data_IF_882887800966
#
_entry.id   IF_882887800966
#
_cell.length_a   1.000
_cell.length_b   1.000
_cell.length_c   1.000
_cell.angle_alpha   90.00
_cell.angle_beta   90.00
_cell.angle_gamma   90.00
#
_symmetry.space_group_name_H-M   'P 1'
#
loop_
_entity.id
_entity.type
_entity.pdbx_description
1 polymer ?
#
# COMPACT_ATOMS: atom_id res chain seq x y z
N UNK A 1 3.90 72.18 -31.27
CA UNK A 1 4.86 71.38 -31.81
C UNK A 1 4.36 70.04 -31.53
N UNK A 2 3.82 69.45 -33.20
CA UNK A 2 3.73 68.30 -34.03
C UNK A 2 2.58 67.14 -33.25
N UNK A 3 1.78 66.68 -33.61
CA UNK A 3 0.82 66.15 -34.66
C UNK A 3 0.56 64.82 -34.16
N UNK A 4 -0.60 64.28 -34.15
CA UNK A 4 -0.93 62.81 -34.89
C UNK A 4 -0.31 61.52 -34.52
N UNK A 5 -1.86 60.11 -34.26
CA UNK A 5 -2.61 60.50 -34.99
C UNK A 5 -3.48 59.05 -34.49
N UNK A 6 -4.69 59.39 -34.54
CA UNK A 6 -6.36 58.48 -35.08
C UNK A 6 -5.90 56.87 -34.79
N UNK A 7 -6.39 56.38 -33.78
CA UNK A 7 -7.54 55.29 -34.07
C UNK A 7 -8.27 54.40 -35.06
N UNK A 8 -8.61 53.14 -35.23
CA UNK A 8 -9.86 52.00 -34.27
C UNK A 8 -9.67 50.57 -33.77
N UNK A 9 -10.45 50.01 -33.18
CA UNK A 9 -10.64 48.91 -32.83
C UNK A 9 -11.58 48.20 -34.10
N UNK A 10 -11.11 46.69 -33.99
CA UNK A 10 -11.82 45.55 -34.84
C UNK A 10 -11.93 44.08 -33.86
N UNK A 11 -12.87 43.68 -33.83
CA UNK A 11 -13.16 42.36 -33.52
C UNK A 11 -13.59 41.42 -34.48
N UNK A 12 -13.37 40.16 -34.19
CA UNK A 12 -13.91 38.57 -34.37
C UNK A 12 -12.84 38.08 -35.97
N UNK A 13 -13.21 37.17 -35.89
CA UNK A 13 -13.43 35.42 -35.63
C UNK A 13 -13.39 33.99 -34.94
N UNK A 14 -13.75 33.04 -34.68
CA UNK A 14 -13.54 31.95 -34.97
C UNK A 14 -13.59 31.19 -36.28
N UNK A 15 -12.79 29.84 -36.06
CA UNK A 15 -12.56 28.62 -36.99
C UNK A 15 -11.77 27.60 -36.90
N UNK A 16 -12.73 26.32 -36.75
CA UNK A 16 -12.29 25.13 -35.94
C UNK A 16 -11.46 24.28 -37.58
N UNK A 17 -10.64 23.41 -36.52
CA UNK A 17 -10.00 22.48 -37.76
C UNK A 17 -8.93 20.88 -36.49
N UNK A 18 -9.80 19.81 -37.17
CA UNK A 18 -9.51 18.74 -36.99
C UNK A 18 -8.26 18.73 -38.06
N UNK A 19 -6.95 17.50 -37.47
CA UNK A 19 -7.29 16.67 -37.83
C UNK A 19 -6.66 15.33 -37.22
N UNK A 20 -7.16 14.24 -37.49
CA UNK A 20 -6.06 12.75 -37.90
C UNK A 20 -5.37 12.12 -37.32
N UNK A 21 -5.36 11.24 -36.53
CA UNK A 21 -4.85 9.90 -36.55
C UNK A 21 -3.19 9.27 -36.84
N UNK A 22 -3.02 8.66 -35.65
CA UNK A 22 -1.74 8.00 -35.63
C UNK A 22 -0.93 8.55 -34.39
N UNK A 23 -0.51 7.31 -33.52
CA UNK A 23 -0.40 5.60 -33.82
C UNK A 23 0.79 5.19 -33.09
N UNK A 24 0.02 4.85 -31.88
CA UNK A 24 0.88 3.32 -31.33
C UNK A 24 2.00 3.98 -30.31
N UNK A 25 2.46 2.85 -29.38
CA UNK A 25 2.13 2.39 -28.44
C UNK A 25 1.82 2.23 -26.82
N UNK A 26 0.84 2.57 -25.95
CA UNK A 26 0.96 1.76 -24.82
C UNK A 26 1.17 0.75 -24.13
N UNK A 27 2.87 0.28 -23.88
CA UNK A 27 3.42 -0.88 -23.29
C UNK A 27 2.20 -1.00 -21.38
N UNK A 28 1.25 -1.77 -21.64
CA UNK A 28 0.49 -2.18 -20.90
C UNK A 28 0.36 -3.57 -21.25
N UNK A 29 1.90 -4.53 -20.16
CA UNK A 29 1.95 -5.86 -20.10
C UNK A 29 0.27 -6.23 -19.67
N UNK A 30 -0.44 -6.33 -20.91
CA UNK A 30 -1.65 -7.44 -19.88
C UNK A 30 -1.14 -8.71 -20.05
N UNK A 31 -1.20 -9.50 -19.31
CA UNK A 31 -1.20 -11.25 -19.49
C UNK A 31 -2.95 -11.73 -19.31
N UNK A 32 -2.98 -11.37 -20.63
CA UNK A 32 -4.00 -12.85 -20.93
C UNK A 32 -3.76 -14.39 -21.40
N UNK A 33 -4.45 -14.60 -20.22
CA UNK A 33 -4.67 -16.49 -20.21
C UNK A 33 -5.43 -16.69 -21.66
N UNK A 34 -5.39 -17.17 -22.48
CA UNK A 34 -5.95 -17.81 -23.33
C UNK A 34 -6.16 -19.21 -23.31
N UNK A 35 -7.76 -19.78 -23.02
CA UNK A 35 -7.99 -21.04 -23.15
C UNK A 35 -7.45 -22.31 -24.15
N UNK A 36 -6.77 -22.61 -24.72
CA UNK A 36 -6.56 -23.41 -25.42
C UNK A 36 -7.37 -24.35 -25.62
N UNK A 37 -8.32 -24.80 -26.72
CA UNK A 37 -9.27 -25.81 -26.49
C UNK A 37 -8.71 -27.08 -26.77
N UNK A 38 -8.87 -28.16 -26.38
CA UNK A 38 -8.74 -29.89 -26.30
C UNK A 38 -10.50 -30.33 -26.33
N UNK A 39 -11.14 -30.78 -27.26
CA UNK A 39 -11.10 -32.02 -27.05
C UNK A 39 -11.47 -33.24 -26.58
N UNK A 40 -12.01 -33.58 -25.37
CA UNK A 40 -11.94 -34.60 -24.36
C UNK A 40 -13.01 -34.90 -23.89
N UNK A 41 -13.27 -36.77 -23.63
CA UNK A 41 -14.51 -36.91 -24.01
C UNK A 41 -14.79 -37.01 -22.08
N UNK A 42 -16.15 -37.25 -21.87
CA UNK A 42 -16.50 -36.77 -20.59
C UNK A 42 -16.01 -38.31 -19.39
N UNK A 43 -15.86 -37.22 -18.34
CA UNK A 43 -15.69 -38.33 -17.02
C UNK A 43 -15.97 -37.38 -16.07
N UNK A 44 -17.72 -37.60 -15.21
CA UNK A 44 -18.03 -37.40 -13.87
C UNK A 44 -16.57 -37.23 -12.86
N UNK A 45 -16.79 -36.14 -12.40
CA UNK A 45 -15.63 -35.93 -11.30
C UNK A 45 -16.35 -34.29 -10.44
N UNK A 46 -17.17 -34.89 -9.57
CA UNK A 46 -17.80 -34.04 -8.27
C UNK A 46 -16.42 -34.10 -7.45
N UNK A 47 -15.69 -32.98 -7.96
CA UNK A 47 -14.45 -32.34 -6.65
C UNK A 47 -15.53 -31.40 -5.85
N UNK A 48 -15.78 -31.95 -4.85
CA UNK A 48 -16.14 -31.35 -3.80
C UNK A 48 -15.59 -30.11 -3.69
N UNK A 49 -16.27 -29.08 -3.72
CA UNK A 49 -15.97 -27.45 -3.30
C UNK A 49 -14.92 -27.51 -1.81
N UNK A 50 -15.31 -27.90 -0.91
CA UNK A 50 -13.91 -28.35 0.53
C UNK A 50 -12.56 -28.71 -0.05
N UNK A 51 -12.60 -29.83 -1.23
CA UNK A 51 -11.32 -29.94 -1.63
C UNK A 51 -10.56 -28.97 -2.64
N UNK A 52 -11.11 -28.03 -3.30
CA UNK A 52 -10.84 -27.09 -4.11
C UNK A 52 -9.95 -25.59 -2.63
N UNK A 53 -11.16 -25.53 -1.51
CA UNK A 53 -11.19 -24.58 -1.11
C UNK A 53 -9.51 -24.81 0.10
N UNK A 54 -9.33 -26.38 0.67
CA UNK A 54 -8.46 -26.79 1.20
C UNK A 54 -6.77 -26.62 0.51
N UNK A 55 -7.33 -26.74 -0.51
CA UNK A 55 -5.64 -26.41 -1.66
C UNK A 55 -5.55 -24.96 -1.75
N UNK A 56 -6.53 -24.30 -2.03
CA UNK A 56 -6.22 -22.66 -2.21
C UNK A 56 -5.78 -22.30 -0.89
N UNK A 57 -6.46 -22.47 0.84
CA UNK A 57 -5.75 -22.62 1.74
C UNK A 57 -4.60 -22.81 2.39
N UNK A 58 -4.05 -23.83 1.72
CA UNK A 58 -2.69 -24.73 1.66
C UNK A 58 -1.47 -23.39 1.46
N UNK A 59 -1.79 -23.43 -0.08
CA UNK A 59 -0.92 -22.32 -0.98
C UNK A 59 -0.90 -20.85 -0.45
N UNK A 60 -1.83 -20.45 0.18
CA UNK A 60 -1.80 -19.18 0.66
C UNK A 60 -1.05 -18.99 1.71
N UNK A 61 -1.06 -20.36 2.80
CA UNK A 61 -0.20 -20.19 4.11
C UNK A 61 1.14 -20.26 3.88
N UNK A 62 1.57 -21.26 2.28
CA UNK A 62 2.71 -20.81 2.13
C UNK A 62 3.00 -19.44 1.27
N UNK A 63 2.28 -19.01 0.83
CA UNK A 63 2.71 -17.53 0.53
C UNK A 63 2.78 -16.64 1.32
N UNK A 64 2.21 -16.71 2.74
CA UNK A 64 2.19 -15.74 3.50
C UNK A 64 3.70 -16.48 4.19
N UNK A 65 4.14 -17.09 4.21
CA UNK A 65 5.28 -17.57 5.44
C UNK A 65 7.06 -17.23 4.43
N UNK A 66 6.60 -16.71 2.74
CA UNK A 66 7.94 -16.64 2.24
C UNK A 66 8.06 -15.43 1.42
N UNK A 67 7.23 -14.55 2.51
CA UNK A 67 7.22 -13.06 2.00
C UNK A 67 8.70 -12.84 2.83
N UNK A 68 9.67 -12.12 2.29
CA UNK A 68 10.98 -12.21 2.51
C UNK A 68 11.58 -12.72 3.57
N UNK A 69 12.96 -13.39 3.80
CA UNK A 69 13.68 -13.36 4.68
C UNK A 69 14.17 -12.69 5.58
N UNK A 70 13.95 -12.82 6.82
CA UNK A 70 14.54 -11.80 7.59
C UNK A 70 15.93 -12.32 8.24
N UNK A 71 16.83 -11.20 8.35
CA UNK A 71 17.73 -11.46 9.15
C UNK A 71 17.24 -11.25 10.01
N UNK A 72 17.71 -12.35 11.05
CA UNK A 72 17.65 -12.54 12.73
C UNK A 72 18.50 -11.54 13.29
N UNK A 73 18.17 -10.49 13.44
CA UNK A 73 18.65 -9.31 14.41
C UNK A 73 18.26 -10.23 15.88
N UNK A 74 18.82 -10.87 16.64
CA UNK A 74 18.84 -11.06 17.81
C UNK A 74 18.97 -9.64 19.11
N UNK A 75 18.09 -9.14 19.14
CA UNK A 75 18.34 -8.43 20.22
C UNK A 75 17.76 -8.93 21.64
N UNK A 76 18.82 -9.58 21.90
CA UNK A 76 19.02 -9.94 23.18
C UNK A 76 20.80 -9.82 23.25
N UNK A 77 21.00 -8.56 24.34
CA UNK A 77 22.28 -8.65 24.93
C UNK A 77 22.99 -9.60 25.63
N UNK A 78 23.22 -10.56 25.38
CA UNK A 78 24.13 -11.81 25.24
C UNK A 78 24.73 -12.46 24.13
N UNK A 79 26.11 -12.97 23.99
CA UNK A 79 27.04 -13.25 23.08
C UNK A 79 26.06 -14.81 22.96
N UNK A 80 25.89 -14.51 21.54
CA UNK A 80 25.70 -16.03 20.31
C UNK A 80 26.17 -15.88 19.17
N UNK A 81 27.45 -16.22 18.28
CA UNK A 81 28.12 -15.65 17.25
C UNK A 81 27.66 -16.78 16.34
N UNK A 82 26.54 -17.36 16.00
CA UNK A 82 25.96 -18.80 15.29
C UNK A 82 25.41 -17.50 14.05
N UNK A 83 27.04 -17.45 13.04
CA UNK A 83 26.62 -17.17 11.44
C UNK A 83 26.39 -18.01 10.95
N UNK A 84 24.68 -18.91 11.06
CA UNK A 84 24.46 -19.40 9.71
C UNK A 84 23.49 -18.42 9.02
N UNK A 85 24.49 -18.10 8.17
CA UNK A 85 23.99 -17.25 6.88
C UNK A 85 22.71 -18.05 6.25
N UNK A 86 21.52 -17.81 6.25
CA UNK A 86 20.65 -18.13 5.60
C UNK A 86 20.98 -18.24 3.97
N UNK A 87 21.15 -19.26 3.31
CA UNK A 87 21.18 -19.58 1.83
C UNK A 87 20.43 -18.88 1.00
N UNK A 88 19.21 -18.40 2.13
CA UNK A 88 17.70 -17.90 1.02
C UNK A 88 17.96 -16.48 0.91
N UNK A 89 18.62 -15.79 2.41
CA UNK A 89 18.87 -14.57 2.29
C UNK A 89 20.45 -14.04 1.60
N UNK A 90 20.86 -15.31 1.53
CA UNK A 90 22.38 -14.79 0.58
C UNK A 90 21.90 -14.57 -0.68
N UNK A 91 21.49 -15.67 -1.20
CA UNK A 91 20.83 -15.45 -2.61
C UNK A 91 19.45 -14.35 -3.12
N UNK A 92 19.26 -13.79 -1.67
CA UNK A 92 18.13 -12.65 -2.05
C UNK A 92 19.26 -11.28 -1.85
N UNK A 93 20.11 -11.04 -1.36
CA UNK A 93 21.62 -10.00 -1.22
C UNK A 93 21.97 -10.05 -2.75
N UNK A 94 22.24 -11.09 -3.15
CA UNK A 94 22.88 -11.47 -4.76
C UNK A 94 21.62 -10.66 -5.82
N UNK A 95 20.74 -10.73 -6.02
CA UNK A 95 19.45 -10.51 -6.49
C UNK A 95 19.03 -8.86 -6.45
N UNK A 96 19.34 -8.50 -4.94
CA UNK A 96 19.03 -7.48 -4.19
C UNK A 96 20.31 -6.77 -4.13
N UNK A 97 21.21 -6.01 -4.64
CA UNK A 97 22.23 -5.13 -4.08
C UNK A 97 21.70 -4.39 -3.11
N UNK A 98 22.65 -3.50 -2.25
CA UNK A 98 22.47 -2.34 -1.47
C UNK A 98 22.63 -1.53 -1.96
N UNK A 99 21.31 -0.61 -1.89
CA UNK A 99 21.65 1.06 -2.29
C UNK A 99 22.55 1.81 -1.85
N UNK A 100 23.22 1.44 -0.52
CA UNK A 100 23.89 2.26 0.08
C UNK A 100 25.26 2.18 -0.58
N UNK A 101 25.75 0.89 -0.62
CA UNK A 101 26.94 1.07 -1.33
C UNK A 101 26.59 0.61 -3.08
N UNK A 102 25.52 0.86 -3.42
CA UNK A 102 25.32 1.15 -5.26
C UNK A 102 25.21 3.14 -4.81
N UNK A 103 25.15 3.70 -3.51
CA UNK A 103 24.75 5.23 -3.72
C UNK A 103 25.49 5.95 -4.70
N UNK A 104 26.47 5.63 -4.92
CA UNK A 104 26.94 6.89 -5.83
C UNK A 104 26.45 6.70 -7.40
N UNK A 105 25.96 5.58 -7.90
CA UNK A 105 25.62 5.09 -9.06
C UNK A 105 23.97 5.55 -9.19
N UNK A 106 23.25 5.64 -8.00
CA UNK A 106 21.77 6.04 -7.84
C UNK A 106 22.21 7.68 -7.99
N UNK A 107 22.65 8.35 -7.37
CA UNK A 107 22.92 9.95 -7.49
C UNK A 107 23.37 10.10 -8.53
N UNK A 108 24.54 9.29 -9.58
CA UNK A 108 24.93 9.71 -11.08
C UNK A 108 23.66 9.71 -12.13
N UNK A 109 22.67 7.92 -11.69
CA UNK A 109 21.65 7.90 -12.56
C UNK A 109 20.33 9.32 -12.30
N UNK A 110 20.20 9.83 -11.19
CA UNK A 110 19.46 10.75 -10.65
C UNK A 110 19.63 12.47 -11.15
N UNK A 111 21.19 12.83 -11.77
CA UNK A 111 21.36 13.66 -11.98
C UNK A 111 20.33 14.44 -13.35
N UNK A 112 20.56 16.08 -12.81
CA UNK A 112 19.39 16.47 -14.06
C UNK A 112 17.66 16.48 -14.02
N UNK A 113 17.54 15.12 -12.76
CA UNK A 113 16.32 14.99 -12.92
C UNK A 113 15.50 15.81 -11.66
N UNK A 114 14.19 15.43 -11.50
CA UNK A 114 13.11 16.15 -10.31
C UNK A 114 13.08 14.68 -9.53
N UNK A 115 13.82 14.87 -8.18
CA UNK A 115 13.05 13.73 -7.29
C UNK A 115 12.46 13.92 -6.66
N UNK A 116 11.23 12.76 -6.26
CA UNK A 116 10.27 12.56 -5.24
C UNK A 116 10.73 11.46 -4.40
N UNK A 117 10.18 11.33 -3.51
CA UNK A 117 10.93 10.31 -1.98
C UNK A 117 9.30 9.76 -1.51
N UNK A 118 9.14 8.63 -1.86
CA UNK A 118 7.71 7.84 -1.13
C UNK A 118 8.78 6.80 -0.35
N UNK A 119 7.74 6.71 1.16
CA UNK A 119 8.08 6.02 2.12
C UNK A 119 7.44 5.23 2.45
N UNK A 120 7.68 3.59 3.25
CA UNK A 120 6.50 3.05 3.32
C UNK A 120 7.21 3.54 5.14
N UNK A 121 5.97 3.09 5.52
CA UNK A 121 6.12 2.77 7.17
C UNK A 121 6.92 1.64 8.13
N UNK A 122 5.46 0.33 7.94
CA UNK A 122 6.07 -0.09 9.04
C UNK A 122 7.34 -1.54 7.97
N UNK A 123 7.93 -1.01 8.92
CA UNK A 123 9.09 -2.28 8.39
C UNK A 123 10.16 -1.32 7.43
N UNK A 124 10.12 -0.22 7.14
CA UNK A 124 10.88 0.52 5.75
C UNK A 124 11.42 1.81 7.40
N UNK A 125 10.83 2.31 8.16
CA UNK A 125 10.99 3.65 9.11
C UNK A 125 11.05 3.15 10.42
N UNK A 126 10.19 2.33 10.85
CA UNK A 126 9.79 1.54 12.47
C UNK A 126 9.78 0.25 11.84
N UNK A 127 10.78 -0.61 12.86
CA UNK A 127 10.77 -1.84 13.23
C UNK A 127 9.24 -2.79 13.04
N UNK A 128 9.40 -4.12 12.48
CA UNK A 128 8.46 -4.58 12.78
C UNK A 128 8.51 -5.40 13.79
N UNK A 129 7.03 -5.04 14.70
CA UNK A 129 6.71 -5.43 15.91
C UNK A 129 5.13 -6.17 15.72
N UNK A 130 5.33 -6.96 17.09
CA UNK A 130 3.89 -7.73 17.24
C UNK A 130 2.74 -7.30 17.47
N UNK A 131 3.08 -6.00 18.04
CA UNK A 131 1.66 -5.22 18.63
C UNK A 131 1.64 -4.19 17.82
N UNK A 132 0.84 -3.80 16.35
CA UNK A 132 1.46 -2.58 15.56
C UNK A 132 1.34 -1.81 16.11
N UNK A 133 0.64 -1.04 17.48
CA UNK A 133 0.42 0.23 18.04
C UNK A 133 1.84 0.54 18.61
N UNK A 134 2.74 -0.27 19.09
CA UNK A 134 4.06 -0.22 19.14
C UNK A 134 4.91 0.19 18.44
N UNK A 135 4.57 -0.26 16.89
CA UNK A 135 5.20 -0.09 15.74
C UNK A 135 5.79 1.75 15.31
N UNK A 136 6.51 2.45 16.62
CA UNK A 136 7.01 3.79 17.18
C UNK A 136 8.34 3.68 16.47
N UNK A 137 8.58 5.11 15.49
CA UNK A 137 9.72 5.88 14.44
C UNK A 137 10.77 6.55 15.90
N UNK A 138 11.94 6.07 15.58
CA UNK A 138 12.68 6.73 16.98
C UNK A 138 13.06 8.13 16.04
N UNK A 139 13.36 9.14 17.60
CA UNK A 139 13.85 10.32 16.91
C UNK A 139 15.16 10.45 15.72
N UNK A 140 15.80 9.52 16.05
CA UNK A 140 17.10 10.14 14.83
C UNK A 140 16.67 9.30 13.73
N UNK A 141 15.43 8.53 13.27
CA UNK A 141 15.09 8.40 12.05
C UNK A 141 13.70 9.40 11.80
N UNK A 142 12.87 10.16 12.68
CA UNK A 142 11.81 11.58 12.43
C UNK A 142 12.99 12.12 12.06
N UNK A 143 14.01 12.36 12.47
CA UNK A 143 15.06 13.58 12.11
C UNK A 143 15.68 13.34 10.65
N UNK A 144 16.13 12.06 10.11
CA UNK A 144 16.82 11.55 8.92
C UNK A 144 15.37 11.84 8.51
N UNK A 145 14.00 11.47 8.20
CA UNK A 145 13.11 12.00 7.13
C UNK A 145 12.78 13.95 7.16
N UNK A 146 12.92 14.25 8.10
CA UNK A 146 12.52 15.78 8.35
C UNK A 146 13.57 16.39 7.40
N UNK A 147 14.74 16.09 7.47
CA UNK A 147 16.40 16.35 6.65
C UNK A 147 16.02 15.91 5.11
N UNK A 148 15.39 14.82 4.57
CA UNK A 148 15.07 14.38 3.34
C UNK A 148 13.85 15.69 2.77
N UNK A 149 12.64 15.81 3.89
CA UNK A 149 11.81 16.45 2.97
C UNK A 149 12.54 17.98 2.98
N UNK A 150 13.11 18.30 3.48
CA UNK A 150 14.08 20.06 3.78
C UNK A 150 14.58 20.11 1.85
N UNK A 151 14.74 18.78 1.28
CA UNK A 151 15.57 19.11 -0.30
C UNK A 151 14.70 18.40 -1.26
N UNK A 152 13.73 17.10 -0.81
CA UNK A 152 12.43 16.43 -2.00
C UNK A 152 10.98 16.76 -1.34
N UNK A 153 10.51 16.45 -2.23
CA UNK A 153 9.19 16.23 -1.81
C UNK A 153 8.92 14.92 -1.67
N UNK A 154 8.34 14.97 -0.11
CA UNK A 154 8.14 13.59 0.50
C UNK A 154 7.12 13.39 1.32
N UNK A 155 6.69 11.61 0.59
CA UNK A 155 5.25 10.82 1.23
C UNK A 155 5.36 10.13 1.78
N UNK A 156 4.60 9.92 2.71
CA UNK A 156 4.56 8.73 3.45
C UNK A 156 3.53 8.11 2.81
N UNK A 157 3.53 6.27 2.73
CA UNK A 157 3.08 5.67 1.64
C UNK A 157 2.41 4.31 2.95
N UNK A 158 1.52 4.10 3.61
CA UNK A 158 1.53 3.28 4.28
C UNK A 158 -0.17 2.41 4.20
N UNK A 159 -0.35 1.44 4.57
CA UNK A 159 -1.24 0.48 5.04
C UNK A 159 -2.09 1.09 5.86
N UNK A 160 -1.99 1.63 7.00
CA UNK A 160 -2.49 1.96 7.46
C UNK A 160 -3.44 3.05 7.72
N UNK A 161 -4.19 3.93 8.25
CA UNK A 161 -5.23 5.18 8.13
C UNK A 161 -4.36 6.08 8.05
N UNK A 162 -4.70 7.36 7.86
CA UNK A 162 -3.85 8.83 7.27
C UNK A 162 -3.65 9.14 8.84
N UNK A 163 -4.79 8.96 9.38
CA UNK A 163 -4.52 9.56 11.25
C UNK A 163 -3.42 9.23 12.08
N UNK A 164 -3.64 7.51 11.37
CA UNK A 164 -2.88 6.61 12.58
C UNK A 164 -1.53 6.57 12.11
N UNK A 165 -0.93 6.71 10.80
CA UNK A 165 0.33 6.83 10.78
C UNK A 165 0.83 8.28 11.20
N UNK A 166 0.09 9.56 10.87
CA UNK A 166 0.64 10.16 10.98
C UNK A 166 0.62 11.14 12.79
N UNK A 167 -0.24 9.89 13.71
CA UNK A 167 0.49 10.02 14.38
C UNK A 167 1.36 9.39 15.49
N UNK A 168 2.18 8.30 14.53
CA UNK A 168 3.55 7.80 14.31
C UNK A 168 4.44 8.62 13.76
N UNK A 169 4.48 9.19 12.69
CA UNK A 169 5.74 10.29 11.83
C UNK A 169 5.81 11.10 12.84
N UNK A 170 3.98 12.34 13.03
CA UNK A 170 3.80 13.61 13.81
C UNK A 170 4.81 14.86 12.70
N UNK A 171 5.18 14.73 11.77
CA UNK A 171 5.85 15.76 10.49
C UNK A 171 4.70 16.22 9.83
N UNK A 172 4.38 17.37 9.96
CA UNK A 172 3.47 18.17 9.14
C UNK A 172 4.01 18.72 7.61
N UNK A 173 5.16 18.68 7.47
CA UNK A 173 5.81 19.16 6.27
C UNK A 173 5.81 17.66 5.16
N UNK A 174 4.82 16.64 5.51
CA UNK A 174 5.23 15.52 4.26
C UNK A 174 3.58 15.09 3.94
N UNK A 175 3.65 14.65 2.76
CA UNK A 175 2.69 14.09 2.18
C UNK A 175 2.51 13.27 2.46
N UNK A 176 0.92 12.59 3.12
CA UNK A 176 0.15 11.18 3.83
C UNK A 176 -0.65 10.53 2.59
N UNK A 177 -0.35 8.99 2.49
CA UNK A 177 -1.08 8.09 1.77
C UNK A 177 -1.43 7.39 2.34
N UNK A 178 -2.57 7.21 3.20
CA UNK A 178 -2.86 6.07 4.02
C UNK A 178 -4.25 4.98 3.24
N UNK A 179 -3.98 4.54 3.80
CA UNK A 179 -5.61 3.22 3.34
C UNK A 179 -4.68 2.62 1.99
N UNK A 180 -3.25 2.25 1.82
CA UNK A 180 -2.62 1.66 0.33
C UNK A 180 -2.76 2.88 -0.59
N UNK A 181 -3.10 4.40 -0.17
CA UNK A 181 -3.24 5.11 -0.73
C UNK A 181 -4.66 5.87 -1.45
N UNK A 182 -5.76 4.96 -0.99
CA UNK A 182 -6.98 5.05 -0.72
C UNK A 182 -7.12 6.31 -0.25
N UNK A 183 -6.73 6.90 0.65
CA UNK A 183 -6.41 8.43 1.87
C UNK A 183 -5.44 9.29 1.78
N UNK A 184 -5.50 10.15 0.66
CA UNK A 184 -4.20 11.01 0.23
C UNK A 184 -4.84 12.67 0.55
N UNK A 185 -3.80 12.98 1.68
CA UNK A 185 -3.92 14.13 1.71
C UNK A 185 -2.15 15.13 1.49
N UNK A 186 -2.93 15.65 0.29
CA UNK A 186 -1.15 16.80 0.18
C UNK A 186 -1.18 17.92 1.31
N UNK A 187 0.07 18.02 1.75
CA UNK A 187 0.76 18.97 2.63
C UNK A 187 0.73 20.53 2.44
N UNK A 188 -0.71 21.22 2.88
CA UNK A 188 -0.62 22.50 2.42
C UNK A 188 0.33 23.02 3.50
N UNK A 189 1.73 23.45 3.30
CA UNK A 189 2.95 24.06 3.96
C UNK A 189 2.39 25.32 4.57
N UNK A 190 1.08 25.97 4.46
CA UNK A 190 0.50 27.02 4.92
C UNK A 190 -0.99 26.72 5.76
N UNK A 191 -0.67 25.94 6.49
CA UNK A 191 -1.95 25.48 7.71
C UNK A 191 -2.36 26.44 8.16
N UNK A 192 -1.69 27.72 8.45
CA UNK A 192 -2.20 28.58 9.37
C UNK A 192 -3.69 29.58 8.65
N UNK A 193 -3.37 29.35 6.99
CA UNK A 193 -4.95 30.39 6.19
C UNK A 193 -5.80 29.12 5.99
N UNK A 194 -5.77 28.46 5.93
CA UNK A 194 -6.57 27.35 5.21
C UNK A 194 -7.96 27.21 5.86
N UNK A 195 -9.21 28.12 4.84
CA UNK A 195 -10.48 27.48 4.80
C UNK A 195 -10.48 26.07 4.97
N UNK A 196 -12.22 25.48 5.18
CA UNK A 196 -12.26 24.33 5.35
C UNK A 196 -12.57 23.47 3.59
N UNK A 197 -12.68 24.88 2.74
CA UNK A 197 -12.52 24.78 1.52
C UNK A 197 -11.34 24.58 0.39
N UNK A 198 -10.00 24.67 1.38
CA UNK A 198 -8.78 24.61 1.05
C UNK A 198 -8.52 23.05 0.98
N UNK A 199 -8.73 22.49 2.70
CA UNK A 199 -8.66 21.28 2.88
C UNK A 199 -9.41 20.26 1.80
N UNK A 200 -10.82 20.53 1.84
CA UNK A 200 -11.04 19.82 0.11
C UNK A 200 -10.26 19.42 -0.80
N UNK A 201 -9.74 20.91 -1.30
CA UNK A 201 -9.14 20.98 -2.01
C UNK A 201 -7.62 19.53 -2.49
N UNK A 202 -6.98 19.61 -1.54
CA UNK A 202 -5.71 18.83 -0.84
C UNK A 202 -6.18 17.37 -0.84
N UNK A 203 -7.92 16.87 -0.70
CA UNK A 203 -8.24 15.16 -0.31
C UNK A 203 -8.18 14.64 -1.45
N UNK A 204 -7.53 13.75 -1.49
CA UNK A 204 -7.86 12.54 -2.43
C UNK A 204 -8.45 11.85 -1.90
N UNK A 205 -9.80 11.06 -2.26
CA UNK A 205 -10.80 9.69 -1.77
C UNK A 205 -11.53 9.16 -2.75
N UNK A 206 -10.40 8.28 -3.97
CA UNK A 206 -11.29 8.12 -5.05
C UNK A 206 -12.90 6.51 -4.41
N UNK A 207 -12.09 6.58 -3.54
CA UNK A 207 -13.26 5.61 -2.90
C UNK A 207 -14.42 5.72 -1.79
N UNK A 208 -14.77 7.03 -1.69
CA UNK A 208 -15.37 7.01 -0.83
C UNK A 208 -16.50 6.95 -0.53
N UNK A 209 -17.22 6.66 -2.11
CA UNK A 209 -18.93 5.83 -2.05
C UNK A 209 -18.48 4.39 -0.83
N UNK A 210 -17.34 3.84 -0.87
CA UNK A 210 -17.64 2.51 -0.24
C UNK A 210 -17.16 2.74 1.36
N UNK A 211 -17.55 4.09 2.03
CA UNK A 211 -17.40 4.19 3.25
C UNK A 211 -18.31 3.49 4.15
N UNK A 212 -19.63 3.78 3.63
CA UNK A 212 -20.62 2.63 4.67
C UNK A 212 -20.02 1.14 4.46
N UNK A 213 -19.97 0.54 3.15
CA UNK A 213 -19.70 -0.64 3.18
C UNK A 213 -18.38 -0.91 3.85
N UNK A 214 -17.70 -0.23 4.07
CA UNK A 214 -16.13 -0.67 4.76
C UNK A 214 -16.46 -0.76 6.57
N UNK A 215 -17.58 0.19 6.72
CA UNK A 215 -17.88 0.48 8.35
C UNK A 215 -19.02 -0.90 8.89
N UNK A 216 -19.69 -1.17 7.78
CA UNK A 216 -20.57 -2.50 7.69
C UNK A 216 -19.77 -3.48 7.76
N UNK A 217 -19.30 -4.20 6.83
CA UNK A 217 -17.68 -5.37 6.84
C UNK A 217 -17.29 -5.24 8.31
N UNK A 218 -16.51 -4.03 8.66
CA UNK A 218 -15.49 -3.66 9.89
C UNK A 218 -16.40 -4.49 11.18
N UNK A 219 -17.86 -3.86 10.91
CA UNK A 219 -18.48 -4.74 12.37
C UNK A 219 -18.99 -5.93 11.85
N UNK A 220 -19.61 -6.68 11.15
CA UNK A 220 -19.47 -8.77 10.61
C UNK A 220 -18.24 -8.51 11.09
N UNK A 221 -17.03 -8.67 10.49
CA UNK A 221 -15.84 -8.87 10.74
C UNK A 221 -15.35 -9.38 12.56
N UNK A 222 -15.99 -7.83 13.36
CA UNK A 222 -15.82 -7.60 14.86
C UNK A 222 -16.42 -8.55 15.73
N UNK A 223 -17.95 -9.04 15.05
CA UNK A 223 -18.57 -9.76 15.75
C UNK A 223 -18.44 -11.57 15.03
N UNK A 224 -17.77 -11.67 14.09
CA UNK A 224 -17.16 -12.65 14.23
C UNK A 224 -15.79 -13.55 14.60
N UNK A 225 -14.99 -12.68 14.81
CA UNK A 225 -13.36 -13.12 15.24
C UNK A 225 -13.45 -12.70 16.95
N UNK A 226 -14.65 -11.83 17.33
CA UNK A 226 -14.85 -11.98 19.24
C UNK A 226 -14.26 -13.07 19.55
N UNK A 227 -14.88 -14.28 19.37
CA UNK A 227 -14.96 -15.50 19.71
C UNK A 227 -13.22 -16.08 19.71
N UNK A 228 -11.90 -15.37 18.65
CA UNK A 228 -10.70 -16.71 18.46
C UNK A 228 -10.04 -15.44 19.39
N UNK A 229 -9.24 -16.43 20.15
CA UNK A 229 -7.77 -15.70 21.34
C UNK A 229 -6.70 -15.07 20.20
N UNK A 230 -6.37 -13.75 20.61
CA UNK A 230 -5.25 -13.50 19.42
C UNK A 230 -6.16 -12.87 18.29
N UNK A 231 -7.30 -12.68 17.55
CA UNK A 231 -7.96 -12.34 16.80
C UNK A 231 -7.92 -10.70 17.05
N UNK A 232 -7.33 -9.87 15.85
CA UNK A 232 -8.19 -8.48 16.17
C UNK A 232 -8.66 -7.74 15.11
N UNK A 233 -9.83 -6.74 14.73
CA UNK A 233 -9.53 -6.19 13.82
C UNK A 233 -9.61 -4.83 13.00
N UNK A 234 -8.48 -4.26 12.21
CA UNK A 234 -8.65 -2.87 12.48
C UNK A 234 -9.21 -2.18 11.25
N UNK A 235 -9.78 -1.26 11.31
CA UNK A 235 -10.61 -0.39 10.64
C UNK A 235 -9.46 0.83 10.13
N UNK A 236 -8.66 0.77 8.87
CA UNK A 236 -7.71 1.83 8.00
C UNK A 236 -9.23 2.31 7.04
N UNK A 237 -9.86 3.04 7.74
CA UNK A 237 -10.96 3.77 7.07
C UNK A 237 -11.13 3.44 5.12
N UNK A 238 -10.38 3.14 4.54
CA UNK A 238 -10.59 2.11 3.36
C UNK A 238 -10.65 1.02 3.18
N UNK A 239 -10.28 0.62 4.29
CA UNK A 239 -9.39 -1.09 4.69
C UNK A 239 -9.86 -1.38 5.71
N UNK A 240 -10.04 -2.84 6.05
CA UNK A 240 -10.90 -3.72 6.87
C UNK A 240 -9.91 -4.26 7.18
N UNK A 241 -8.34 -4.46 8.25
CA UNK A 241 -7.33 -5.82 8.60
C UNK A 241 -7.73 -6.52 9.24
N UNK A 242 -7.76 -7.73 9.13
CA UNK A 242 -7.92 -8.95 10.19
C UNK A 242 -6.66 -9.40 10.71
N UNK A 243 -6.32 -9.14 11.55
CA UNK A 243 -4.67 -9.59 12.33
C UNK A 243 -4.96 -10.84 13.19
N UNK A 244 -4.24 -11.75 12.67
CA UNK A 244 -4.32 -13.27 13.22
C UNK A 244 -3.01 -13.57 13.77
N UNK A 245 -1.98 -12.94 13.74
CA UNK A 245 -0.36 -13.10 14.29
C UNK A 245 -0.09 -13.75 15.63
N UNK A 246 -1.43 -13.06 16.65
CA UNK A 246 -0.97 -13.87 17.67
C UNK A 246 -2.33 -15.22 17.85
N UNK A 247 -2.89 -15.55 16.84
CA UNK A 247 -4.02 -16.48 17.21
C UNK A 247 -3.07 -17.81 16.76
N UNK A 248 -3.56 -18.87 17.30
CA UNK A 248 -2.83 -20.37 17.82
C UNK A 248 -2.80 -20.61 15.86
N UNK A 249 -2.24 -21.35 15.85
CA UNK A 249 -1.71 -21.80 14.58
C UNK A 249 -2.78 -22.50 14.00
N UNK A 250 -3.46 -23.77 15.16
CA UNK A 250 -4.41 -24.49 14.81
C UNK A 250 -5.79 -23.93 14.38
N UNK A 251 -5.62 -22.58 14.70
CA UNK A 251 -7.02 -21.37 14.44
C UNK A 251 -7.01 -20.80 12.97
N UNK A 252 -6.10 -20.74 12.66
CA UNK A 252 -5.69 -19.53 11.06
C UNK A 252 -7.06 -20.08 10.25
N UNK A 253 -6.78 -21.66 10.13
CA UNK A 253 -8.04 -21.66 9.21
C UNK A 253 -9.14 -21.42 9.14
N UNK A 254 -9.72 -21.74 10.75
CA UNK A 254 -11.21 -21.00 11.09
C UNK A 254 -11.06 -19.61 10.84
N UNK A 255 -9.88 -18.44 11.57
CA UNK A 255 -9.87 -17.05 10.57
C UNK A 255 -10.17 -16.66 9.35
N UNK A 256 -9.38 -17.61 8.33
CA UNK A 256 -9.60 -17.92 6.99
C UNK A 256 -10.95 -17.72 6.48
N UNK A 257 -11.81 -18.91 6.87
CA UNK A 257 -13.24 -19.05 6.47
C UNK A 257 -13.85 -18.35 7.14
N UNK A 258 -13.96 -17.61 8.66
CA UNK A 258 -14.87 -17.05 8.92
C UNK A 258 -14.85 -15.64 7.99
N UNK A 259 -13.80 -15.01 7.64
CA UNK A 259 -13.52 -14.18 6.78
C UNK A 259 -14.28 -14.02 5.35
N UNK A 260 -13.53 -15.46 4.51
CA UNK A 260 -14.21 -15.49 3.78
C UNK A 260 -15.84 -15.74 3.92
N UNK A 261 -16.81 -15.76 4.93
CA UNK A 261 -17.92 -16.40 4.68
C UNK A 261 -18.67 -15.04 5.02
N UNK A 262 -18.08 -13.81 5.90
CA UNK A 262 -18.26 -12.45 5.68
C UNK A 262 -17.95 -11.83 4.52
N UNK A 263 -17.10 -12.50 3.89
CA UNK A 263 -17.06 -11.70 2.29
C UNK A 263 -18.08 -11.97 1.25
N UNK A 264 -18.86 -12.90 1.21
CA UNK A 264 -19.98 -13.24 0.48
C UNK A 264 -20.70 -13.04 0.41
N UNK A 265 -21.15 -12.13 1.35
CA UNK A 265 -22.09 -11.15 1.36
C UNK A 265 -21.70 -9.16 1.34
N UNK A 266 -20.29 -9.55 0.87
CA UNK A 266 -19.75 -8.00 0.75
C UNK A 266 -18.63 -8.38 -1.09
N UNK A 267 -19.38 -8.55 -2.22
CA UNK A 267 -18.59 -9.32 -3.65
C UNK A 267 -18.01 -7.96 -4.17
N UNK A 268 -18.11 -6.26 -3.96
CA UNK A 268 -17.55 -5.07 -4.22
C UNK A 268 -16.01 -4.99 -3.36
N UNK A 269 -15.90 -6.07 -2.39
CA UNK A 269 -14.80 -6.05 -1.91
C UNK A 269 -13.69 -7.04 -2.25
N UNK A 270 -12.77 -6.69 -2.05
CA UNK A 270 -11.58 -7.65 -2.90
C UNK A 270 -10.42 -7.97 -1.26
N UNK A 271 -10.27 -9.15 -1.04
CA UNK A 271 -8.90 -9.51 -0.46
C UNK A 271 -7.77 -9.53 -0.94
N UNK A 272 -6.74 -8.58 0.23
CA UNK A 272 -5.71 -9.14 0.02
C UNK A 272 -4.79 -9.52 1.20
N UNK A 273 -4.13 -10.02 0.56
CA UNK A 273 -3.08 -10.91 1.59
C UNK A 273 -2.09 -10.36 2.34
N UNK A 274 -1.54 -9.77 3.38
CA UNK A 274 -0.21 -9.49 3.88
C UNK A 274 0.42 -10.41 4.76
N UNK A 275 1.64 -9.79 5.32
CA UNK A 275 1.59 -11.01 6.12
C UNK A 275 1.14 -10.98 7.33
N UNK A 276 0.48 -12.37 7.62
CA UNK A 276 -0.71 -12.67 8.98
C UNK A 276 -1.01 -11.09 9.26
N UNK A 277 -1.84 -10.83 8.10
CA UNK A 277 -2.80 -9.68 7.63
C UNK A 277 -3.53 -9.84 6.44
N UNK A 278 -5.07 -10.00 7.10
CA UNK A 278 -5.88 -10.13 5.91
C UNK A 278 -7.00 -8.74 5.42
N UNK A 279 -6.29 -8.27 4.58
CA UNK A 279 -6.89 -6.99 4.21
C UNK A 279 -8.23 -6.62 3.28
N UNK A 280 -8.86 -5.73 3.43
CA UNK A 280 -10.22 -6.12 2.20
C UNK A 280 -10.43 -4.79 2.00
#
# INVERSE_FOLDING_TARGET
MDLSNSSPVITDPVAISQPLLGGLPSNLMQFSVMPGGYSGSGLNASVSRLKIEEVLVSGLLDAMKSSSPRRRLNLAFGQDNSSDEDPAYSAWMAKCPSALASFKQIVASAQGKKIAVFLDYDGTLSPIVDDPDKAVMSPVMRAAVRNVAKYFPTAIVSGRSRNKVFEFVKLKELYYAGSHGMDIMASSANYENNSEKSKQANLFQPAREFLPMIDEVTKSLLQVVSGIEGATVENNKFCVSVHYRNVAEKDWKLVAGLVNEVLEAFPRLKVTNGRMVRAL
#
